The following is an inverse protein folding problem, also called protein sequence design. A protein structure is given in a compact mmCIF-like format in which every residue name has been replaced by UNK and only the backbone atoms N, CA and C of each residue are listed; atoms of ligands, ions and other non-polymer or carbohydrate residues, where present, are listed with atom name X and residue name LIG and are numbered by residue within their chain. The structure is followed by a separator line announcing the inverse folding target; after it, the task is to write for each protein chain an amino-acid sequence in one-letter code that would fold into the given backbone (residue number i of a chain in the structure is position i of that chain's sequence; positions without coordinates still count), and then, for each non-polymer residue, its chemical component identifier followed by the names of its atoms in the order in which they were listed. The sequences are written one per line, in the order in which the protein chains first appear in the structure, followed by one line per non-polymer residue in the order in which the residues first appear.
data_IF_667734374598
#
_entry.id   IF_667734374598
#
_cell.length_a   1.000
_cell.length_b   1.000
_cell.length_c   1.000
_cell.angle_alpha   90.00
_cell.angle_beta   90.00
_cell.angle_gamma   90.00
#
_symmetry.space_group_name_H-M   'P 1'
#
loop_
_entity.id
_entity.type
_entity.pdbx_description
1 polymer ?
#
# COMPACT_ATOMS: atom_id res chain seq x y z
N UNK A 1 1.56 -23.87 1.23
CA UNK A 1 2.75 -23.64 1.76
C UNK A 1 2.96 -22.17 1.20
N UNK A 2 3.31 -21.33 1.39
CA UNK A 2 4.08 -20.35 0.86
C UNK A 2 5.39 -20.21 1.24
N UNK A 3 6.15 -20.28 0.07
CA UNK A 3 8.23 -20.73 0.54
C UNK A 3 8.24 -19.30 1.24
N UNK A 4 9.49 -19.57 1.58
CA UNK A 4 10.31 -18.36 2.53
C UNK A 4 10.33 -17.17 1.65
N UNK A 5 11.11 -17.68 0.35
CA UNK A 5 10.92 -17.05 -0.78
C UNK A 5 10.15 -16.14 -1.52
N UNK A 6 9.00 -16.68 -1.25
CA UNK A 6 7.69 -15.79 -1.99
C UNK A 6 7.60 -15.40 -0.49
N UNK A 7 7.93 -15.19 0.23
CA UNK A 7 7.31 -14.02 1.73
C UNK A 7 8.20 -12.85 1.46
N UNK A 8 9.43 -13.26 1.11
CA UNK A 8 10.27 -12.50 1.18
C UNK A 8 10.24 -11.23 -0.21
N UNK A 9 9.67 -11.85 -1.20
CA UNK A 9 9.72 -10.84 -2.77
C UNK A 9 8.03 -10.46 -2.46
N UNK A 10 7.27 -10.83 -1.86
CA UNK A 10 6.04 -10.02 -1.43
C UNK A 10 6.05 -8.77 -0.52
N UNK A 11 7.12 -9.04 0.42
CA UNK A 11 7.85 -7.61 1.15
C UNK A 11 8.67 -6.91 0.75
N UNK A 12 9.32 -7.11 -0.43
CA UNK A 12 10.36 -6.65 -0.95
C UNK A 12 9.32 -5.46 -1.72
N UNK A 13 9.01 -6.50 -2.53
CA UNK A 13 8.11 -5.33 -3.23
C UNK A 13 7.37 -3.95 -3.10
N UNK A 14 6.49 -4.57 -1.88
CA UNK A 14 5.85 -3.60 -0.97
C UNK A 14 6.95 -2.33 -0.07
N UNK A 15 8.05 -2.95 -0.18
CA UNK A 15 9.16 -1.78 0.59
C UNK A 15 9.10 -1.26 -0.45
N UNK A 16 10.08 -1.71 -1.55
CA UNK A 16 10.10 -0.79 -2.86
C UNK A 16 8.97 -0.27 -3.08
N UNK A 17 7.80 -0.70 -3.64
CA UNK A 17 6.45 0.47 -3.56
C UNK A 17 6.44 1.49 -3.09
N UNK A 18 6.56 1.58 -1.72
CA UNK A 18 6.24 2.44 -0.74
C UNK A 18 7.86 3.61 -0.65
N UNK A 19 8.84 3.13 -0.95
CA UNK A 19 10.08 3.72 -1.21
C UNK A 19 9.90 4.64 -2.88
N UNK A 20 9.25 4.33 -4.12
CA UNK A 20 8.94 4.33 -4.81
C UNK A 20 7.94 5.79 -5.37
N UNK A 21 6.78 5.14 -3.92
CA UNK A 21 5.75 6.31 -4.15
C UNK A 21 6.12 7.42 -3.40
N UNK A 22 6.71 7.25 -2.46
CA UNK A 22 7.62 8.46 -1.80
C UNK A 22 8.35 9.73 -2.26
N UNK A 23 9.25 8.77 -2.93
CA UNK A 23 10.42 9.06 -4.14
C UNK A 23 9.57 10.17 -5.59
N UNK A 24 8.11 9.94 -5.76
CA UNK A 24 7.35 10.76 -6.67
C UNK A 24 6.93 11.75 -6.05
N UNK A 25 7.00 11.67 -5.03
CA UNK A 25 6.36 13.54 -4.57
C UNK A 25 7.43 14.53 -4.99
N UNK A 26 8.73 14.19 -5.36
CA UNK A 26 9.36 15.04 -6.12
C UNK A 26 10.30 16.08 -5.07
N UNK A 27 10.88 17.24 -5.29
CA UNK A 27 11.65 18.16 -4.00
C UNK A 27 10.30 19.39 -3.46
N UNK A 28 9.74 19.63 -4.52
CA UNK A 28 8.65 20.39 -3.94
C UNK A 28 7.10 19.97 -3.21
N UNK A 29 6.86 18.91 -3.41
CA UNK A 29 5.83 18.23 -2.46
C UNK A 29 6.50 17.60 -1.40
N UNK A 30 7.94 17.24 -1.12
CA UNK A 30 8.25 16.80 -0.28
C UNK A 30 8.56 17.87 1.17
N UNK A 31 9.25 18.93 0.51
CA UNK A 31 9.27 20.35 1.20
C UNK A 31 7.87 20.69 1.43
N UNK A 32 6.89 20.86 1.09
CA UNK A 32 5.40 21.24 1.29
C UNK A 32 5.30 19.96 2.51
N UNK A 33 4.73 18.81 2.25
CA UNK A 33 4.62 17.60 3.04
C UNK A 33 5.26 17.62 4.28
N UNK A 34 6.83 17.80 3.76
CA UNK A 34 7.74 17.59 5.00
C UNK A 34 7.99 16.08 4.82
N UNK A 35 8.54 15.70 3.72
CA UNK A 35 8.56 14.07 3.76
C UNK A 35 10.07 13.77 3.58
N UNK A 36 10.34 12.76 4.15
CA UNK A 36 11.45 12.11 4.97
C UNK A 36 10.96 10.36 4.83
N UNK A 37 12.23 9.93 3.83
CA UNK A 37 12.62 8.78 3.73
C UNK A 37 14.39 8.18 4.09
N UNK A 38 14.30 6.98 5.52
CA UNK A 38 15.26 6.87 5.58
C UNK A 38 15.06 5.14 5.60
N UNK A 39 16.18 4.08 5.06
CA UNK A 39 16.63 3.10 5.13
C UNK A 39 17.69 2.61 6.66
N UNK A 40 16.69 1.46 7.06
CA UNK A 40 17.71 1.42 8.77
C UNK A 40 17.89 -0.45 8.38
N UNK A 41 18.79 -0.98 8.38
CA UNK A 41 18.84 -2.56 7.83
C UNK A 41 17.93 -2.50 6.73
N UNK A 42 16.99 -3.51 6.94
CA UNK A 42 15.97 -3.96 5.48
C UNK A 42 14.45 -2.98 6.35
N UNK A 43 14.62 -2.07 6.95
CA UNK A 43 13.15 -1.44 7.28
C UNK A 43 13.31 0.42 6.14
N UNK A 44 12.14 0.26 5.74
CA UNK A 44 12.07 1.91 5.04
C UNK A 44 11.29 2.22 6.14
N UNK A 45 11.76 3.92 7.06
CA UNK A 45 11.14 4.32 7.66
C UNK A 45 11.02 6.04 7.30
N UNK A 46 9.43 5.78 7.24
CA UNK A 46 8.82 6.95 5.98
C UNK A 46 7.96 8.03 7.48
N UNK A 47 8.31 9.61 6.82
CA UNK A 47 8.01 10.45 8.05
C UNK A 47 7.02 11.58 7.02
N UNK A 48 6.25 11.85 6.96
CA UNK A 48 5.34 12.84 6.41
C UNK A 48 4.97 14.06 7.79
N UNK A 49 5.66 14.79 8.13
CA UNK A 49 5.33 15.71 8.61
C UNK A 49 4.20 16.70 8.96
N UNK A 50 3.76 17.06 7.83
CA UNK A 50 2.96 18.20 7.66
C UNK A 50 1.19 17.86 7.30
N UNK A 51 1.17 16.07 7.23
CA UNK A 51 0.05 15.93 7.16
C UNK A 51 -0.61 14.94 8.05
N UNK A 52 -1.42 15.36 8.78
CA UNK A 52 -1.60 13.79 9.87
C UNK A 52 -2.67 12.72 9.63
N UNK A 53 -1.66 12.07 8.78
CA UNK A 53 -2.55 10.66 8.20
C UNK A 53 -1.80 9.21 8.29
N UNK A 54 -2.26 8.58 9.60
CA UNK A 54 -0.99 8.00 10.17
C UNK A 54 -0.69 6.68 9.20
N UNK A 55 -1.09 6.30 7.79
CA UNK A 55 -0.83 5.70 7.50
C UNK A 55 0.71 6.01 5.87
N UNK A 56 0.88 7.43 6.27
CA UNK A 56 1.79 7.87 5.84
C UNK A 56 3.08 8.01 6.66
N UNK A 57 3.24 8.08 8.30
CA UNK A 57 4.07 7.51 9.07
C UNK A 57 4.10 6.25 9.71
N UNK A 58 5.25 5.97 8.53
CA UNK A 58 5.09 4.35 9.00
C UNK A 58 6.77 3.37 8.75
N UNK A 59 6.68 2.51 9.52
CA UNK A 59 8.20 1.38 9.46
C UNK A 59 7.60 0.26 9.23
N UNK A 60 8.25 -0.13 7.90
CA UNK A 60 7.97 -1.45 7.12
C UNK A 60 9.32 -2.35 7.13
N UNK A 61 9.59 -3.47 7.37
CA UNK A 61 10.71 -4.42 6.90
C UNK A 61 11.39 -4.25 8.14
N UNK A 62 11.41 -3.80 9.42
CA UNK A 62 12.33 -4.12 10.77
C UNK A 62 12.52 -5.74 10.59
N UNK A 63 13.27 -6.34 11.01
CA UNK A 63 13.80 -7.29 11.39
C UNK A 63 13.55 -8.17 10.41
N UNK A 64 13.29 -7.92 9.28
CA UNK A 64 12.97 -9.08 8.12
C UNK A 64 14.04 -9.61 7.50
N UNK A 65 14.59 -9.03 7.00
CA UNK A 65 16.16 -9.23 5.91
C UNK A 65 17.48 -9.24 6.69
N UNK A 66 17.27 -8.14 7.91
CA UNK A 66 18.10 -7.70 9.07
C UNK A 66 17.54 -8.12 10.08
N UNK A 67 18.04 -8.32 11.04
CA UNK A 67 17.97 -9.16 12.93
C UNK A 67 17.50 -7.85 13.10
N UNK A 68 16.57 -6.92 13.59
CA UNK A 68 16.48 -6.00 14.94
C UNK A 68 17.37 -6.12 15.54
N UNK A 69 17.79 -4.69 16.29
CA UNK A 69 18.21 -4.51 17.44
C UNK A 69 17.30 -3.19 18.31
N UNK A 70 17.45 -3.16 19.75
CA UNK A 70 17.13 -2.54 20.50
C UNK A 70 17.26 -1.32 20.22
N UNK A 71 18.55 -0.84 20.04
CA UNK A 71 18.85 0.66 19.58
C UNK A 71 18.33 0.92 18.41
N UNK A 72 17.87 0.16 17.44
CA UNK A 72 16.81 0.64 15.93
C UNK A 72 15.76 1.31 16.64
N UNK A 73 15.02 0.16 17.22
CA UNK A 73 13.51 0.92 17.92
C UNK A 73 13.99 2.33 18.77
N UNK A 74 14.78 2.52 19.11
CA UNK A 74 15.17 3.92 19.97
C UNK A 74 15.58 4.97 18.94
N UNK A 75 16.60 4.73 18.36
CA UNK A 75 16.79 5.31 16.41
C UNK A 75 15.12 5.78 15.54
N UNK A 76 14.20 4.87 15.98
CA UNK A 76 12.96 5.19 15.08
C UNK A 76 12.44 6.10 15.88
N UNK A 77 12.10 5.53 17.13
CA UNK A 77 11.30 6.65 17.78
C UNK A 77 12.29 7.78 17.83
N UNK A 78 13.26 8.05 17.77
CA UNK A 78 13.78 9.71 18.15
C UNK A 78 13.56 10.64 16.36
N UNK A 79 13.62 10.04 15.23
CA UNK A 79 13.55 10.53 14.50
C UNK A 79 12.16 10.63 13.97
N UNK A 80 10.85 10.55 14.51
CA UNK A 80 9.33 11.01 14.84
C UNK A 80 9.77 11.61 15.43
N UNK A 81 10.26 11.88 17.22
CA UNK A 81 10.07 12.95 17.79
C UNK A 81 10.41 14.18 17.36
N UNK A 82 12.12 14.17 16.93
CA UNK A 82 12.47 15.55 16.24
C UNK A 82 11.88 15.79 15.08
N UNK A 83 11.10 14.97 14.15
CA UNK A 83 10.53 15.76 13.09
C UNK A 83 9.18 16.01 13.92
N UNK A 84 8.73 16.30 15.56
CA UNK A 84 8.04 16.96 15.90
C UNK A 84 6.04 15.81 15.32
N UNK A 85 6.33 14.51 15.17
CA UNK A 85 5.45 13.69 14.33
C UNK A 85 4.86 13.51 15.67
N UNK A 86 3.67 13.14 16.05
CA UNK A 86 3.08 12.71 17.50
C UNK A 86 2.71 11.12 17.56
N UNK A 87 2.51 10.63 16.21
CA UNK A 87 1.90 8.53 16.22
C UNK A 87 2.63 8.42 14.65
N UNK A 88 2.80 7.31 14.91
CA UNK A 88 3.45 6.76 13.87
C UNK A 88 2.76 4.71 14.00
N UNK A 89 3.02 3.76 12.65
CA UNK A 89 3.24 2.73 12.91
C UNK A 89 4.45 1.85 12.98
N UNK A 90 4.54 0.97 13.32
CA UNK A 90 5.08 -0.40 13.14
C UNK A 90 4.41 -1.26 12.79
N UNK A 91 5.11 -1.69 10.84
CA UNK A 91 4.19 -2.93 10.91
C UNK A 91 5.42 -4.31 10.47
N UNK A 92 4.90 -5.12 11.37
CA UNK A 92 5.82 -6.08 11.89
C UNK A 92 5.46 -7.88 10.52
N UNK A 93 6.00 -7.88 9.82
CA UNK A 93 6.32 -9.15 9.39
C UNK A 93 6.07 -10.20 10.26
N UNK A 94 5.74 -11.58 9.95
CA UNK A 94 5.62 -12.55 10.84
C UNK A 94 6.83 -13.34 11.11
N UNK A 95 7.85 -12.94 10.13
CA UNK A 95 9.29 -13.67 10.32
C UNK A 95 10.42 -12.88 11.01
N UNK A 96 9.58 -11.86 10.81
CA UNK A 96 10.89 -10.42 11.70
C UNK A 96 11.32 -10.87 12.95
N UNK A 97 13.06 -10.82 13.34
CA UNK A 97 13.64 -11.13 14.45
C UNK A 97 14.31 -10.28 14.59
N UNK A 98 14.34 -10.03 15.78
CA UNK A 98 14.79 -11.30 16.54
C UNK A 98 12.95 -11.33 17.97
N UNK A 99 12.55 -12.37 18.14
CA UNK A 99 11.39 -12.28 18.85
C UNK A 99 10.96 -11.30 20.08
N UNK A 100 11.80 -11.09 20.29
CA UNK A 100 12.27 -10.05 21.57
C UNK A 100 11.61 -8.59 21.35
N UNK A 101 11.28 -8.23 19.72
CA UNK A 101 10.81 -7.22 19.15
C UNK A 101 9.51 -6.45 20.15
N UNK A 102 8.92 -7.67 20.40
CA UNK A 102 7.50 -7.19 21.03
C UNK A 102 7.60 -6.40 22.05
N UNK A 103 8.55 -7.37 22.99
CA UNK A 103 8.81 -6.73 24.17
C UNK A 103 9.71 -5.43 24.86
N UNK A 104 10.18 -5.27 23.33
CA UNK A 104 11.76 -4.04 23.02
C UNK A 104 9.99 -2.88 23.20
N UNK A 105 8.48 -3.05 22.27
CA UNK A 105 7.85 -2.00 21.89
C UNK A 105 6.83 -2.24 23.48
N UNK A 106 6.69 -3.30 24.00
CA UNK A 106 5.80 -2.43 24.84
C UNK A 106 6.88 -1.56 26.00
N UNK A 107 8.13 -2.02 26.41
CA UNK A 107 8.67 -1.11 27.07
C UNK A 107 8.96 0.69 26.83
N UNK A 108 8.48 0.97 25.81
CA UNK A 108 8.59 2.00 25.30
C UNK A 108 7.04 2.88 24.44
N UNK A 109 5.96 2.03 25.46
CA UNK A 109 4.57 2.52 24.97
C UNK A 109 4.08 2.10 24.24
N UNK A 110 4.81 1.44 22.72
CA UNK A 110 4.21 0.88 21.69
C UNK A 110 3.37 -0.40 21.58
N UNK A 111 2.16 -0.34 21.32
CA UNK A 111 1.22 -0.60 21.31
C UNK A 111 0.72 -1.53 20.23
N UNK A 112 -0.47 -2.91 20.14
CA UNK A 112 -0.81 -2.63 19.21
C UNK A 112 -1.95 -2.45 19.37
N UNK A 113 -2.33 -2.14 17.79
CA UNK A 113 -3.60 -1.51 17.36
C UNK A 113 -4.32 -2.02 16.42
N UNK A 114 -3.80 -2.91 15.24
CA UNK A 114 -4.53 -3.63 14.77
C UNK A 114 -4.00 -4.45 13.79
N UNK A 115 -4.64 -5.86 12.58
CA UNK A 115 -4.00 -5.75 11.95
C UNK A 115 -4.46 -5.72 10.44
N UNK A 116 -3.32 -5.65 9.53
CA UNK A 116 -3.78 -6.01 8.44
C UNK A 116 -3.38 -7.36 7.69
N UNK A 117 -4.07 -7.54 6.36
CA UNK A 117 -3.95 -9.09 6.05
C UNK A 117 -3.65 -8.92 4.51
N UNK A 118 -2.55 -9.64 4.54
CA UNK A 118 -1.19 -9.46 3.01
C UNK A 118 -2.08 -10.95 2.53
N UNK A 119 -2.56 -10.24 1.27
CA UNK A 119 -3.13 -11.82 -0.24
C UNK A 119 -2.26 -11.64 -0.74
N UNK A 120 -2.22 -12.78 -1.58
CA UNK A 120 -1.48 -13.47 -2.48
C UNK A 120 -2.36 -14.51 -3.64
N UNK A 121 -1.79 -14.00 -4.94
CA UNK A 121 -1.93 -15.25 -5.80
C UNK A 121 -0.81 -14.96 -6.75
N UNK A 122 -0.95 -16.57 -7.77
CA UNK A 122 -0.26 -16.44 -9.13
C UNK A 122 -0.78 -15.35 -10.16
N UNK A 123 -0.39 -15.28 -11.20
CA UNK A 123 -0.90 -14.61 -12.64
C UNK A 123 -1.87 -15.25 -13.33
N UNK A 124 -1.27 -16.70 -12.97
CA UNK A 124 -2.24 -17.68 -13.83
C UNK A 124 -3.35 -17.68 -13.98
N UNK A 125 -4.73 -17.83 -15.21
CA UNK A 125 -5.64 -17.77 -15.15
C UNK A 125 -6.40 -16.15 -14.75
N UNK A 126 -6.15 -15.50 -15.29
CA UNK A 126 -6.65 -14.13 -14.98
C UNK A 126 -7.88 -13.93 -15.14
N UNK A 127 -8.53 -13.39 -14.53
CA UNK A 127 -10.17 -13.98 -13.92
C UNK A 127 -11.05 -13.07 -15.43
N UNK A 128 -11.90 -13.54 -16.10
CA UNK A 128 -12.60 -12.66 -17.13
C UNK A 128 -13.95 -11.86 -16.10
N UNK A 129 -14.22 -10.79 -16.48
CA UNK A 129 -15.21 -9.83 -15.69
C UNK A 129 -16.29 -9.09 -16.88
N UNK A 130 -17.34 -9.78 -16.99
CA UNK A 130 -18.10 -8.47 -17.64
C UNK A 130 -18.25 -7.32 -16.98
N UNK A 131 -18.54 -6.43 -17.93
CA UNK A 131 -19.23 -5.15 -17.31
C UNK A 131 -18.92 -4.34 -18.06
N UNK A 132 -19.99 -3.25 -18.08
CA UNK A 132 -19.86 -2.06 -19.20
C UNK A 132 -19.32 -0.98 -18.72
N UNK A 133 -18.34 -1.31 -17.59
CA UNK A 133 -17.33 -0.10 -17.42
C UNK A 133 -15.91 0.17 -18.24
N UNK A 134 -15.80 0.59 -19.16
CA UNK A 134 -14.54 1.09 -19.73
C UNK A 134 -13.29 0.84 -18.75
N UNK A 135 -12.41 0.04 -19.11
CA UNK A 135 -11.24 -0.08 -17.81
C UNK A 135 -9.93 0.42 -18.93
N UNK A 136 -9.42 1.23 -18.57
CA UNK A 136 -8.28 2.12 -19.03
C UNK A 136 -7.19 2.41 -18.43
N UNK A 137 -5.80 2.20 -19.09
CA UNK A 137 -4.83 3.09 -18.21
C UNK A 137 -4.72 3.90 -18.58
N UNK A 138 -4.11 5.51 -17.59
CA UNK A 138 -4.34 6.36 -17.72
C UNK A 138 -2.72 6.65 -18.15
N UNK A 139 -3.28 7.23 -19.02
CA UNK A 139 -2.03 7.93 -20.44
C UNK A 139 -2.44 9.55 -20.88
N UNK A 140 -3.60 9.95 -21.03
CA UNK A 140 -3.91 11.59 -21.03
C UNK A 140 -3.74 12.60 -19.69
N UNK A 141 -3.30 13.83 -20.05
CA UNK A 141 -3.62 14.31 -18.96
C UNK A 141 -4.87 14.43 -18.18
N UNK A 142 -5.88 14.75 -19.11
CA UNK A 142 -7.08 14.68 -18.27
C UNK A 142 -7.79 13.36 -17.48
N UNK A 143 -7.01 12.11 -17.95
CA UNK A 143 -7.07 10.66 -16.91
C UNK A 143 -6.22 10.80 -16.32
N UNK A 144 -4.84 11.68 -15.77
CA UNK A 144 -4.12 11.85 -14.96
C UNK A 144 -5.08 12.64 -13.64
N UNK A 145 -5.29 13.88 -14.11
CA UNK A 145 -6.24 14.66 -13.39
C UNK A 145 -7.07 13.85 -12.59
N UNK A 146 -7.92 12.96 -13.71
CA UNK A 146 -9.15 12.54 -12.51
C UNK A 146 -8.99 10.96 -11.77
N UNK A 147 -7.56 10.55 -12.07
CA UNK A 147 -7.05 9.57 -11.28
C UNK A 147 -6.72 9.94 -9.89
N UNK A 148 -5.44 11.30 -10.00
CA UNK A 148 -5.35 11.61 -9.19
C UNK A 148 -6.71 12.51 -7.88
N UNK A 149 -7.85 13.23 -8.46
CA UNK A 149 -8.98 13.23 -7.95
C UNK A 149 -9.66 12.45 -7.15
N UNK A 150 -10.54 11.36 -8.05
CA UNK A 150 -10.45 9.82 -7.42
C UNK A 150 -10.49 8.94 -6.36
N UNK A 151 -8.56 8.99 -6.23
CA UNK A 151 -7.89 8.68 -5.08
C UNK A 151 -7.87 9.42 -4.09
N UNK A 152 -7.58 10.93 -4.24
CA UNK A 152 -7.99 11.62 -2.88
C UNK A 152 -9.29 11.84 -2.06
N UNK A 153 -10.41 11.90 -3.23
CA UNK A 153 -11.86 11.97 -2.82
C UNK A 153 -11.99 10.59 -1.99
N UNK A 154 -11.88 9.86 -2.53
CA UNK A 154 -12.30 8.09 -2.29
C UNK A 154 -11.54 7.74 -0.91
N UNK A 155 -10.55 8.11 -0.10
CA UNK A 155 -9.64 7.92 0.98
C UNK A 155 -9.99 9.29 2.23
N UNK A 156 -10.60 10.40 1.60
CA UNK A 156 -10.68 11.65 2.21
C UNK A 156 -9.28 11.81 2.28
N UNK A 157 -8.59 11.83 1.83
CA UNK A 157 -7.45 12.51 2.14
C UNK A 157 -7.31 14.26 1.74
N UNK A 158 -6.41 14.92 1.34
CA UNK A 158 -6.74 16.72 1.37
C UNK A 158 -6.49 16.69 -0.11
N UNK A 159 -6.53 17.37 -0.74
CA UNK A 159 -6.52 17.67 -2.12
C UNK A 159 -5.73 18.00 -2.48
N UNK A 160 -4.65 18.93 -1.63
CA UNK A 160 -3.33 19.11 -2.37
C UNK A 160 -2.45 17.71 -2.52
N UNK A 161 -2.86 16.64 -1.68
CA UNK A 161 -1.87 15.42 -1.95
C UNK A 161 -2.19 14.97 -3.40
N UNK A 162 -2.81 15.86 -4.14
CA UNK A 162 -3.26 15.11 -5.27
C UNK A 162 -2.42 14.88 -6.47
N UNK A 163 -2.14 15.55 -6.50
CA UNK A 163 -0.43 15.92 -7.53
C UNK A 163 0.79 14.86 -6.95
N UNK A 164 0.85 14.26 -5.70
CA UNK A 164 1.55 13.36 -5.57
C UNK A 164 1.20 11.93 -6.33
N UNK A 165 0.03 11.74 -5.94
CA UNK A 165 -0.65 10.39 -6.64
C UNK A 165 -0.84 10.83 -8.46
N UNK A 166 -0.92 11.77 -8.86
CA UNK A 166 -0.86 12.05 -10.46
C UNK A 166 1.02 12.08 -10.65
N UNK A 167 1.98 12.00 -9.78
CA UNK A 167 3.41 11.58 -10.06
C UNK A 167 3.54 10.03 -10.28
N UNK A 168 2.86 9.36 -9.61
CA UNK A 168 2.80 8.37 -9.78
C UNK A 168 2.46 7.57 -11.29
N UNK A 169 1.94 8.41 -12.25
CA UNK A 169 1.44 7.78 -13.77
C UNK A 169 3.03 8.39 -14.14
N UNK A 170 2.70 6.98 -15.09
CA UNK A 170 4.26 7.00 -16.58
C UNK A 170 5.34 7.30 -15.55
N UNK A 171 5.71 6.74 -14.21
CA UNK A 171 6.57 6.07 -13.57
C UNK A 171 6.71 4.81 -14.07
N UNK A 172 8.05 4.20 -14.60
CA UNK A 172 8.75 2.83 -14.91
C UNK A 172 7.95 1.76 -14.19
N UNK A 173 7.84 2.02 -12.87
CA UNK A 173 7.47 0.54 -12.14
C UNK A 173 6.03 1.16 -11.35
N UNK A 174 5.20 1.59 -12.38
CA UNK A 174 3.87 1.98 -11.71
C UNK A 174 2.72 1.90 -13.16
N UNK A 175 1.73 1.15 -12.80
CA UNK A 175 0.95 0.97 -13.63
C UNK A 175 -0.73 1.74 -12.87
N UNK A 176 -1.49 2.65 -13.34
CA UNK A 176 -2.47 3.53 -13.47
C UNK A 176 -3.53 3.59 -14.06
N UNK A 177 -4.90 3.04 -13.38
CA UNK A 177 -6.13 3.12 -14.53
C UNK A 177 -6.97 3.76 -13.90
N UNK A 178 -8.51 3.94 -14.53
CA UNK A 178 -9.47 3.95 -14.77
C UNK A 178 -10.66 3.35 -14.67
N UNK A 179 -11.60 3.61 -14.20
CA UNK A 179 -12.88 2.43 -14.71
C UNK A 179 -13.59 3.89 -15.11
N UNK A 180 -13.90 3.77 -16.64
CA UNK A 180 -15.46 5.27 -16.70
C UNK A 180 -17.15 4.14 -16.84
N UNK A 181 -17.95 5.25 -16.96
CA UNK A 181 -19.17 4.86 -17.41
C UNK A 181 -18.97 6.34 -18.27
N UNK A 182 -19.39 5.78 -19.45
CA UNK A 182 -19.29 6.66 -20.36
C UNK A 182 -18.02 7.40 -20.44
N UNK A 183 -17.49 8.66 -20.61
CA UNK A 183 -16.79 9.80 -20.46
C UNK A 183 -16.58 9.91 -18.59
N UNK A 184 -17.86 9.63 -18.04
CA UNK A 184 -17.06 9.88 -16.47
C UNK A 184 -16.34 9.16 -15.87
N UNK A 185 -15.01 9.50 -15.39
CA UNK A 185 -14.15 8.38 -14.47
C UNK A 185 -14.85 8.35 -12.62
N UNK A 186 -15.04 6.63 -12.79
CA UNK A 186 -16.02 6.60 -11.29
C UNK A 186 -15.35 5.79 -10.52
N UNK A 187 -13.93 5.03 -10.73
CA UNK A 187 -12.90 4.42 -9.98
C UNK A 187 -11.65 4.29 -10.62
N UNK A 188 -10.59 4.59 -9.59
CA UNK A 188 -9.29 4.66 -9.97
C UNK A 188 -8.44 3.42 -9.22
N UNK A 189 -7.71 2.82 -9.70
CA UNK A 189 -6.56 1.49 -9.22
C UNK A 189 -5.16 2.23 -9.53
N UNK A 190 -3.97 1.28 -8.34
CA UNK A 190 -2.60 1.66 -9.27
C UNK A 190 -2.06 0.24 -9.17
N UNK A 191 -1.34 -0.28 -9.79
CA UNK A 191 -0.06 -1.70 -9.04
C UNK A 191 1.51 -1.09 -9.24
N UNK A 192 2.21 -1.51 -8.57
CA UNK A 192 3.35 -1.12 -8.69
C UNK A 192 4.30 -2.78 -8.94
N UNK A 193 4.90 -2.48 -10.11
CA UNK A 193 5.49 -3.73 -10.36
C UNK A 193 6.90 -4.09 -10.69
N UNK A 194 7.85 -4.57 -9.66
CA UNK A 194 9.31 -4.92 -9.82
C UNK A 194 9.52 -6.17 -9.71
N UNK A 195 10.31 -6.65 -10.57
CA UNK A 195 10.53 -8.01 -10.72
C UNK A 195 10.28 -8.96 -11.15
N UNK A 196 9.65 -10.04 -10.40
CA UNK A 196 8.49 -10.85 -10.36
C UNK A 196 7.23 -10.95 -9.81
N UNK A 197 7.03 -9.39 -8.99
CA UNK A 197 5.49 -9.49 -8.38
C UNK A 197 5.52 -7.98 -8.73
N UNK A 198 4.05 -8.12 -8.56
CA UNK A 198 3.05 -6.91 -8.60
C UNK A 198 2.49 -6.65 -7.08
N UNK A 199 2.31 -5.43 -7.08
CA UNK A 199 1.51 -4.89 -5.58
C UNK A 199 0.48 -4.39 -6.09
N UNK A 200 -0.75 -4.72 -5.90
CA UNK A 200 -1.93 -4.12 -6.32
C UNK A 200 -2.34 -3.04 -4.76
N UNK A 201 -2.35 -1.52 -5.17
CA UNK A 201 -2.53 -0.29 -4.18
C UNK A 201 -3.65 0.29 -5.17
N UNK A 202 -3.46 1.48 -3.74
CA UNK A 202 -4.14 2.57 -4.05
C UNK A 202 -5.47 2.42 -4.89
N UNK A 203 -6.68 1.82 -4.55
CA UNK A 203 -8.02 1.14 -5.50
C UNK A 203 -9.29 1.68 -4.72
N UNK A 204 -9.93 2.98 -5.57
CA UNK A 204 -10.60 3.73 -4.83
C UNK A 204 -12.24 3.21 -6.15
N UNK A 205 -13.27 3.54 -5.36
CA UNK A 205 -14.23 3.65 -6.49
C UNK A 205 -15.57 4.67 -5.52
N UNK A 206 -15.51 5.58 -6.21
CA UNK A 206 -16.64 6.65 -5.73
C UNK A 206 -18.06 6.49 -5.47
N UNK A 207 -18.51 6.59 -4.05
CA UNK A 207 -19.44 6.25 -3.62
C UNK A 207 -20.80 5.93 -4.50
N UNK A 208 -20.91 6.94 -5.17
CA UNK A 208 -22.24 6.23 -6.17
C UNK A 208 -22.36 5.16 -6.76
N UNK A 209 -20.79 4.71 -7.06
CA UNK A 209 -20.52 3.54 -8.09
C UNK A 209 -19.80 2.31 -7.20
N UNK A 210 -20.41 2.63 -5.98
CA UNK A 210 -20.48 0.82 -5.11
C UNK A 210 -21.32 0.39 -5.74
N UNK A 211 -20.54 -1.06 -5.75
CA UNK A 211 -21.47 -2.40 -6.16
C UNK A 211 -21.85 -2.77 -7.63
N UNK A 212 -21.23 -1.88 -8.26
CA UNK A 212 -21.31 -1.92 -9.87
C UNK A 212 -20.31 -2.63 -10.28
N UNK A 213 -19.43 -3.31 -9.63
CA UNK A 213 -18.27 -4.43 -10.72
C UNK A 213 -17.07 -3.46 -10.76
N UNK A 214 -16.95 -2.25 -10.19
CA UNK A 214 -15.61 -1.64 -10.93
C UNK A 214 -14.29 -1.89 -10.24
N UNK A 215 -14.27 -2.28 -8.90
CA UNK A 215 -12.99 -2.92 -8.05
C UNK A 215 -12.98 -3.85 -8.87
N UNK A 216 -13.69 -4.80 -9.10
CA UNK A 216 -13.59 -6.33 -9.83
C UNK A 216 -12.98 -6.01 -10.86
N UNK A 217 -13.49 -5.54 -11.91
CA UNK A 217 -12.67 -5.37 -12.96
C UNK A 217 -11.65 -4.55 -12.87
N UNK A 218 -11.28 -3.62 -12.35
CA UNK A 218 -10.36 -3.04 -12.11
C UNK A 218 -9.24 -4.10 -11.52
N UNK A 219 -9.42 -5.25 -10.41
CA UNK A 219 -8.45 -6.11 -10.23
C UNK A 219 -8.27 -7.18 -11.40
N UNK A 220 -9.25 -7.56 -12.25
CA UNK A 220 -9.25 -8.65 -12.92
C UNK A 220 -8.14 -7.98 -14.36
N UNK A 221 -7.93 -6.53 -14.27
CA UNK A 221 -7.57 -5.96 -15.83
C UNK A 221 -5.81 -6.08 -15.41
N UNK A 222 -5.40 -5.54 -13.64
CA UNK A 222 -4.58 -5.73 -12.88
C UNK A 222 -3.87 -6.60 -13.08
N UNK A 223 -4.72 -8.16 -12.78
CA UNK A 223 -4.03 -9.33 -12.33
C UNK A 223 -3.65 -9.81 -14.30
N UNK A 224 -4.22 -9.29 -15.33
CA UNK A 224 -3.86 -9.69 -16.90
C UNK A 224 -2.43 -8.78 -16.78
N UNK A 225 -2.56 -7.54 -17.20
CA UNK A 225 -1.29 -6.67 -17.16
C UNK A 225 0.08 -6.93 -16.54
N UNK A 226 -0.47 -7.08 -14.85
CA UNK A 226 0.56 -8.17 -14.38
C UNK A 226 1.16 -9.46 -15.10
N UNK A 227 0.28 -10.25 -15.38
CA UNK A 227 0.87 -11.86 -16.37
C UNK A 227 2.10 -11.45 -17.97
N UNK A 228 1.22 -9.93 -18.70
CA UNK A 228 1.48 -9.54 -19.52
C UNK A 228 3.23 -8.98 -19.29
N UNK A 229 3.28 -8.68 -17.95
CA UNK A 229 4.31 -7.72 -17.34
C UNK A 229 5.63 -8.90 -17.05
N UNK A 230 5.07 -10.24 -17.21
CA UNK A 230 6.35 -11.35 -16.71
C UNK A 230 6.17 -11.53 -15.24
N UNK A 231 4.93 -10.85 -14.24
CA UNK A 231 5.37 -11.20 -12.85
C UNK A 231 4.47 -12.69 -12.99
N UNK A 232 5.12 -13.28 -11.72
CA UNK A 232 4.30 -14.76 -10.92
C UNK A 232 3.81 -14.61 -10.03
N UNK A 233 3.84 -13.27 -9.02
CA UNK A 233 2.90 -13.21 -8.29
C UNK A 233 2.40 -11.88 -8.24
N UNK A 234 1.20 -11.78 -7.76
CA UNK A 234 0.57 -10.66 -7.23
C UNK A 234 0.05 -10.63 -5.76
N UNK A 235 0.72 -9.47 -4.89
CA UNK A 235 -0.18 -9.29 -3.13
C UNK A 235 -1.23 -7.83 -2.99
N UNK A 236 -1.72 -7.90 -2.93
CA UNK A 236 -2.77 -6.67 -2.05
C UNK A 236 -2.58 -7.06 -0.50
N UNK A 237 -3.03 -6.14 0.55
CA UNK A 237 -3.63 -6.02 1.29
C UNK A 237 -4.71 -4.99 1.80
N UNK A 238 -5.31 -5.67 3.24
CA UNK A 238 -6.63 -5.32 3.51
C UNK A 238 -6.63 -5.41 5.03
N UNK A 239 -7.61 -3.97 5.58
CA UNK A 239 -7.79 -4.67 6.76
C UNK A 239 -8.25 -6.04 7.42
N UNK A 240 -8.19 -6.18 8.62
CA UNK A 240 -8.50 -7.96 8.73
C UNK A 240 -10.20 -7.06 9.23
N UNK A 241 -11.02 -7.99 8.53
CA UNK A 241 -12.52 -8.23 9.08
C UNK A 241 -12.75 -8.92 10.48
N UNK A 242 -13.78 -8.36 10.90
CA UNK A 242 -14.51 -8.71 12.15
C UNK A 242 -15.60 -8.71 11.83
N UNK A 243 -16.53 -9.41 12.71
CA UNK A 243 -18.12 -9.89 12.86
C UNK A 243 -18.72 -8.63 12.36
N UNK A 244 -18.52 -7.74 12.87
CA UNK A 244 -19.01 -6.60 12.64
C UNK A 244 -19.46 -6.18 11.36
N UNK A 245 -17.92 -5.90 10.51
CA UNK A 245 -17.57 -5.13 9.36
C UNK A 245 -17.11 -6.07 8.75
N UNK A 246 -17.85 -6.74 7.60
CA UNK A 246 -17.32 -7.07 6.44
C UNK A 246 -16.95 -6.08 5.59
N UNK A 247 -15.27 -6.64 5.08
CA UNK A 247 -15.13 -5.77 3.98
C UNK A 247 -15.30 -6.37 2.61
N UNK A 248 -15.99 -4.99 2.03
CA UNK A 248 -16.44 -5.30 0.40
C UNK A 248 -15.21 -5.33 -0.12
N UNK A 249 -14.12 -5.27 0.10
CA UNK A 249 -12.68 -5.13 -0.60
C UNK A 249 -12.30 -6.46 -0.83
N UNK A 250 -12.61 -7.02 0.92
CA UNK A 250 -12.05 -8.10 0.77
C UNK A 250 -12.69 -9.65 -0.05
N UNK A 251 -14.10 -9.15 0.39
CA UNK A 251 -14.79 -10.19 -0.61
C UNK A 251 -14.16 -10.37 -2.05
N UNK A 252 -14.54 -9.22 -2.50
CA UNK A 252 -14.03 -8.57 -3.84
C UNK A 252 -12.00 -9.64 -4.45
N UNK A 253 -11.70 -9.40 -3.61
CA UNK A 253 -10.19 -10.00 -3.60
C UNK A 253 -10.18 -11.47 -3.60
N UNK A 254 -11.07 -12.29 -3.07
CA UNK A 254 -11.24 -13.39 -2.70
C UNK A 254 -11.90 -14.17 -3.87
N UNK A 255 -12.86 -13.30 -4.13
CA UNK A 255 -13.73 -14.27 -5.90
C UNK A 255 -12.72 -13.89 -7.03
N UNK A 256 -11.51 -12.96 -6.77
CA UNK A 256 -10.34 -13.11 -7.70
C UNK A 256 -9.50 -13.80 -7.70
N UNK A 257 -9.46 -14.72 -6.79
CA UNK A 257 -8.40 -15.86 -6.47
C UNK A 257 -7.49 -15.81 -5.40
N UNK A 258 -7.59 -14.47 -4.67
CA UNK A 258 -6.55 -14.21 -3.69
C UNK A 258 -6.33 -14.85 -2.34
N UNK A 259 -5.53 -15.21 -1.53
CA UNK A 259 -5.22 -16.18 -1.17
C UNK A 259 -4.81 -15.52 0.25
N UNK A 260 -4.89 -15.82 1.67
CA UNK A 260 -4.46 -15.36 2.72
C UNK A 260 -2.79 -15.63 2.74
N UNK A 261 -2.17 -14.27 2.56
CA UNK A 261 -0.66 -15.12 3.18
C UNK A 261 -0.05 -15.00 3.85
N UNK A 262 -0.61 -14.13 5.22
CA UNK A 262 -0.23 -13.82 6.09
C UNK A 262 -1.34 -12.41 7.00
N UNK A 263 -0.76 -12.56 8.16
CA UNK A 263 -1.67 -11.71 8.97
C UNK A 263 -0.49 -10.59 9.69
N UNK A 264 -0.28 -9.36 9.61
CA UNK A 264 0.87 -8.12 9.85
C UNK A 264 0.06 -7.66 10.76
N UNK A 265 0.28 -7.61 12.33
CA UNK A 265 0.22 -6.66 13.34
C UNK A 265 0.94 -5.59 12.96
N UNK A 266 0.29 -4.43 13.66
CA UNK A 266 0.46 -3.19 13.24
C UNK A 266 0.56 -2.48 14.84
N UNK A 267 1.60 -1.98 15.14
CA UNK A 267 2.10 -1.24 16.48
C UNK A 267 1.80 0.06 15.94
N UNK A 268 1.19 0.39 17.33
CA UNK A 268 1.02 2.42 17.31
C UNK A 268 1.82 2.56 18.40
N UNK A 269 3.19 3.68 17.84
CA UNK A 269 3.70 4.61 19.40
C UNK A 269 2.57 5.77 18.77
N UNK A 270 2.50 6.77 20.14
CA UNK A 270 2.32 7.78 20.41
C UNK A 270 2.63 8.66 21.36
N UNK A 271 3.09 9.87 20.86
CA UNK A 271 4.22 10.99 21.85
C UNK A 271 2.98 11.02 22.84
N UNK A 272 3.72 11.34 24.14
CA UNK A 272 3.00 11.93 25.74
C UNK A 272 2.30 13.10 25.30
#
# INVERSE_FOLDING_TARGET
MLTTTLFRSIASCEINAWQDMYSAAGHELSDQFGIKVFSMGSACISLVKNIDILAFNRVIGLGLFQTATEEMVDNIISKYKNAGIKRFFIQIHPEAAPPQLKDWFAQRNIVHYNNWVKHYRGVENPPVVETELEIREVKSKDDVDRFGEIITLSFEWPDEMRLWFEHLVGRKCWKTYLALDGDRAVAAASMYVKDDCGWLSFASTLPDYRGKGAQTALIARRIQDAAELGCKVLTVETAEDNEEKRSQSLQNIQKMGFEVAFVRPNFLWKAE
#
